data_IF_280864418024
#
_entry.id   IF_280864418024
#
_cell.length_a   1.000
_cell.length_b   1.000
_cell.length_c   1.000
_cell.angle_alpha   90.00
_cell.angle_beta   90.00
_cell.angle_gamma   90.00
#
_symmetry.space_group_name_H-M   'P 1'
#
loop_
_entity.id
_entity.type
_entity.pdbx_description
1 polymer ?
#
# COMPACT_ATOMS: atom_id res chain seq x y z
N UNK A 1 -20.88 18.59 7.69
CA UNK A 1 -19.42 18.02 8.04
C UNK A 1 -18.50 18.40 7.69
N UNK A 2 -17.45 18.58 7.93
CA UNK A 2 -16.59 18.93 7.49
C UNK A 2 -14.99 17.88 7.67
N UNK A 3 -15.45 16.92 6.24
CA UNK A 3 -13.89 15.94 6.19
C UNK A 3 -13.30 16.68 5.28
N UNK A 4 -12.14 16.31 5.92
CA UNK A 4 -10.10 16.93 5.43
C UNK A 4 -9.55 15.50 5.96
N UNK A 5 -8.90 15.39 4.58
CA UNK A 5 -7.73 14.48 4.59
C UNK A 5 -6.14 15.22 4.73
N UNK A 6 -5.56 14.48 5.62
CA UNK A 6 -4.07 14.98 5.52
C UNK A 6 -3.84 16.37 6.21
N UNK A 7 -2.37 15.98 6.99
CA UNK A 7 -2.14 16.95 8.35
C UNK A 7 -2.58 18.77 7.71
N UNK A 8 -1.66 18.74 6.20
CA UNK A 8 -1.49 20.17 5.57
C UNK A 8 -3.13 21.25 5.51
N UNK A 9 -3.88 19.98 4.85
CA UNK A 9 -5.55 20.73 4.51
C UNK A 9 -5.91 21.08 6.09
N UNK A 10 -6.03 19.98 6.50
CA UNK A 10 -5.95 20.22 8.10
C UNK A 10 -5.58 21.66 8.74
N UNK A 11 -4.25 21.69 8.57
CA UNK A 11 -3.89 22.78 9.18
C UNK A 11 -4.26 24.18 8.33
N UNK A 12 -4.97 24.36 7.33
CA UNK A 12 -5.10 24.99 6.47
C UNK A 12 -6.40 25.36 6.64
N UNK A 13 -7.61 24.34 6.70
CA UNK A 13 -9.14 24.79 6.75
C UNK A 13 -9.28 24.10 8.43
N UNK A 14 -8.79 23.95 9.22
CA UNK A 14 -9.63 23.92 10.67
C UNK A 14 -10.05 25.06 11.16
N UNK A 15 -9.94 26.21 10.85
CA UNK A 15 -10.44 27.39 11.35
C UNK A 15 -11.82 27.14 11.12
N UNK A 16 -12.57 27.10 9.90
CA UNK A 16 -14.13 26.72 9.43
C UNK A 16 -14.74 26.34 10.95
N UNK A 17 -14.28 25.51 11.55
CA UNK A 17 -14.78 25.01 12.79
C UNK A 17 -15.13 25.88 13.84
N UNK A 18 -14.50 26.89 14.31
CA UNK A 18 -14.61 27.94 15.00
C UNK A 18 -15.73 28.90 14.13
N UNK A 19 -16.11 29.16 13.21
CA UNK A 19 -17.33 30.31 12.39
C UNK A 19 -18.42 29.14 12.33
N UNK A 20 -18.14 28.11 12.29
CA UNK A 20 -19.13 27.09 12.40
C UNK A 20 -19.41 25.92 12.78
N UNK A 21 -19.91 26.19 14.45
CA UNK A 21 -19.55 25.34 15.50
C UNK A 21 -20.70 23.98 15.80
N UNK A 22 -21.78 24.46 14.79
CA UNK A 22 -22.45 22.80 14.27
C UNK A 22 -21.77 22.00 13.32
N UNK A 23 -20.54 22.60 12.96
CA UNK A 23 -20.35 21.54 12.03
C UNK A 23 -18.88 20.19 12.63
N UNK A 24 -19.62 18.84 12.37
CA UNK A 24 -18.52 18.15 12.42
C UNK A 24 -17.06 18.07 12.05
N UNK A 25 -16.00 18.42 12.35
CA UNK A 25 -14.75 17.89 11.90
C UNK A 25 -14.23 16.22 11.49
N UNK A 26 -14.25 15.98 10.62
CA UNK A 26 -13.22 14.40 10.27
C UNK A 26 -12.16 14.59 10.07
N UNK A 27 -11.19 13.98 10.49
CA UNK A 27 -9.94 14.25 10.06
C UNK A 27 -9.21 13.06 9.52
N UNK A 28 -9.20 12.94 8.33
CA UNK A 28 -8.74 11.41 7.22
C UNK A 28 -7.21 11.88 7.99
N UNK A 29 -6.46 10.82 7.80
CA UNK A 29 -5.06 10.99 8.18
C UNK A 29 -4.47 10.32 6.39
N UNK A 30 -5.23 9.69 6.04
CA UNK A 30 -4.49 8.61 4.58
C UNK A 30 -3.27 7.59 4.92
N UNK A 31 -2.59 8.20 5.74
CA UNK A 31 -1.29 7.63 6.11
C UNK A 31 -1.06 8.30 7.33
N UNK A 32 -0.12 8.18 8.28
CA UNK A 32 0.66 8.41 9.61
C UNK A 32 2.01 8.77 8.33
N UNK A 33 2.20 10.17 8.24
CA UNK A 33 3.34 11.10 8.11
C UNK A 33 4.29 11.06 8.40
N UNK A 34 4.13 11.15 10.16
CA UNK A 34 5.71 10.88 10.96
C UNK A 34 6.17 9.61 10.70
N UNK A 35 4.88 8.44 10.85
CA UNK A 35 5.90 7.30 11.06
C UNK A 35 6.49 6.93 9.62
N UNK A 36 5.89 7.09 8.39
CA UNK A 36 6.89 7.47 7.26
C UNK A 36 7.75 7.77 7.28
N UNK A 37 7.80 8.96 8.02
CA UNK A 37 9.08 9.70 7.69
C UNK A 37 10.38 9.09 8.50
N UNK A 38 10.01 8.65 10.20
CA UNK A 38 10.23 7.98 10.85
C UNK A 38 11.58 7.06 9.70
N UNK A 39 10.41 5.82 9.06
CA UNK A 39 10.88 5.00 8.84
C UNK A 39 11.63 5.14 7.64
N UNK A 40 11.54 6.22 6.85
CA UNK A 40 12.62 6.23 5.91
C UNK A 40 14.17 7.19 6.37
N UNK A 41 14.03 7.69 7.40
CA UNK A 41 15.21 8.25 8.23
C UNK A 41 16.18 7.32 8.26
N UNK A 42 15.54 6.49 8.87
CA UNK A 42 16.11 4.50 9.32
C UNK A 42 16.72 4.03 8.38
N UNK A 43 15.49 3.69 7.14
CA UNK A 43 16.43 2.91 6.10
C UNK A 43 17.14 4.11 5.18
N UNK A 44 17.20 5.40 5.26
CA UNK A 44 18.28 6.49 3.93
C UNK A 44 19.38 6.75 5.46
N UNK A 45 19.40 6.60 6.68
CA UNK A 45 20.45 6.90 7.27
C UNK A 45 20.57 8.11 7.62
N UNK A 46 19.33 8.96 7.10
CA UNK A 46 19.26 10.69 7.50
C UNK A 46 18.74 10.79 9.19
N UNK A 47 19.02 11.49 9.64
CA UNK A 47 19.14 12.24 11.23
C UNK A 47 18.17 13.41 10.44
N UNK A 48 18.45 14.07 9.62
CA UNK A 48 17.54 15.15 9.35
C UNK A 48 15.80 15.17 9.01
N UNK A 49 15.88 13.90 8.75
CA UNK A 49 14.42 13.37 8.86
C UNK A 49 13.87 13.22 10.18
N UNK A 50 14.49 12.83 11.19
CA UNK A 50 14.33 12.55 12.16
C UNK A 50 13.46 13.87 13.11
N UNK A 51 13.98 15.07 12.84
CA UNK A 51 13.62 16.07 13.16
C UNK A 51 12.20 16.67 12.48
N UNK A 52 12.13 16.49 11.40
CA UNK A 52 11.15 16.32 10.50
C UNK A 52 10.05 15.47 11.19
N UNK A 53 10.16 14.47 11.11
CA UNK A 53 8.99 13.71 11.62
C UNK A 53 8.76 14.01 12.69
N UNK A 54 9.71 14.10 13.91
CA UNK A 54 8.88 14.97 15.53
C UNK A 54 7.85 15.79 15.05
N UNK A 55 8.01 17.57 14.17
CA UNK A 55 7.07 18.15 14.10
C UNK A 55 6.05 17.75 13.02
N UNK A 56 5.85 16.71 12.59
CA UNK A 56 4.95 16.27 11.77
C UNK A 56 3.95 15.74 12.73
N UNK A 57 4.93 14.85 13.56
CA UNK A 57 4.32 13.70 14.87
C UNK A 57 3.05 14.59 15.60
N UNK A 58 4.00 15.93 16.15
CA UNK A 58 3.39 17.05 16.98
C UNK A 58 2.01 17.48 16.44
N UNK A 59 2.25 18.24 15.27
CA UNK A 59 1.49 18.57 14.51
C UNK A 59 -0.10 17.48 13.88
N UNK A 60 0.32 16.04 13.88
CA UNK A 60 -0.86 15.11 13.46
C UNK A 60 -1.19 14.67 14.87
N UNK A 61 -0.82 14.56 15.79
CA UNK A 61 -1.06 14.27 17.02
C UNK A 61 -2.40 15.47 17.54
N UNK A 62 -1.93 16.64 17.56
CA UNK A 62 -3.17 18.21 17.84
C UNK A 62 -4.20 17.64 17.42
N UNK A 63 -4.04 17.68 15.95
CA UNK A 63 -4.68 17.82 14.83
C UNK A 63 -5.98 16.57 14.95
N UNK A 64 -5.17 15.30 15.30
CA UNK A 64 -6.09 13.88 15.74
C UNK A 64 -7.18 14.14 17.21
N UNK A 65 -6.14 14.70 18.20
CA UNK A 65 -7.04 15.03 19.14
C UNK A 65 -8.37 15.84 19.31
N UNK A 66 -7.65 17.16 18.14
CA UNK A 66 -9.13 18.33 18.25
C UNK A 66 -10.29 18.33 17.14
N UNK A 67 -9.92 17.05 16.41
CA UNK A 67 -11.03 16.52 15.22
C UNK A 67 -11.88 16.14 16.15
N UNK A 68 -13.26 15.67 15.44
CA UNK A 68 -14.60 15.19 16.32
C UNK A 68 -14.21 13.74 15.76
N UNK A 69 -14.10 13.67 14.97
CA UNK A 69 -13.10 12.25 14.74
C UNK A 69 -12.29 12.29 13.89
N UNK A 70 -11.61 11.00 13.97
CA UNK A 70 -9.58 10.92 13.37
C UNK A 70 -10.14 9.82 12.85
N UNK A 71 -10.00 9.45 11.36
CA UNK A 71 -9.83 8.58 10.82
C UNK A 71 -8.40 7.79 10.59
N UNK A 72 -7.81 6.50 10.79
CA UNK A 72 -6.86 5.49 10.77
C UNK A 72 -7.29 4.81 9.39
N UNK A 73 -6.21 4.75 8.42
CA UNK A 73 -6.44 3.71 7.29
C UNK A 73 -6.22 2.31 7.46
N UNK A 74 -5.59 1.78 8.93
CA UNK A 74 -5.97 0.63 9.27
C UNK A 74 -5.65 0.49 10.69
N UNK A 75 -5.81 -0.72 11.23
CA UNK A 75 -5.92 -1.17 12.65
C UNK A 75 -4.17 -0.76 13.32
N UNK A 76 -3.43 -1.01 12.73
CA UNK A 76 -1.92 -1.03 13.53
C UNK A 76 -2.02 0.89 13.36
N UNK A 77 -2.16 1.56 12.31
CA UNK A 77 -1.97 3.10 12.28
C UNK A 77 -3.18 3.77 13.75
N UNK A 78 -4.68 3.03 13.77
CA UNK A 78 -5.53 3.78 14.82
C UNK A 78 -4.58 3.29 16.36
N UNK A 79 -3.90 1.95 16.35
CA UNK A 79 -3.04 1.86 17.48
C UNK A 79 -2.23 2.32 18.04
N UNK A 80 -1.55 3.09 17.07
CA UNK A 80 -0.51 3.74 17.25
C UNK A 80 -0.45 5.12 17.85
N UNK A 81 -1.83 5.62 16.70
CA UNK A 81 -2.75 6.93 17.39
C UNK A 81 -3.07 7.09 19.06
N UNK A 82 -4.17 5.43 19.18
CA UNK A 82 -4.57 5.37 20.34
C UNK A 82 -2.91 5.66 21.47
N UNK A 83 -2.42 4.48 21.37
CA UNK A 83 -0.88 5.06 22.33
C UNK A 83 -0.32 5.92 22.60
N UNK A 84 -0.78 7.11 21.60
CA UNK A 84 -0.51 8.43 21.73
C UNK A 84 -1.49 9.14 22.71
N UNK A 85 -2.87 8.70 22.92
CA UNK A 85 -3.97 9.12 24.00
C UNK A 85 -5.23 10.06 22.68
N UNK A 86 -5.18 9.28 21.27
CA UNK A 86 -6.18 9.85 20.41
C UNK A 86 -7.53 8.48 20.61
N UNK A 87 -8.51 9.80 21.38
CA UNK A 87 -9.77 8.94 21.52
C UNK A 87 -10.99 8.67 20.46
N UNK A 88 -11.44 9.41 19.46
CA UNK A 88 -12.14 9.13 18.70
C UNK A 88 -11.75 8.96 17.56
N UNK A 89 -10.84 7.30 17.50
CA UNK A 89 -10.44 6.81 16.25
C UNK A 89 -11.32 5.69 15.77
N UNK A 90 -11.36 6.04 14.26
CA UNK A 90 -12.28 4.90 13.49
C UNK A 90 -11.29 4.72 12.27
N UNK A 91 -11.35 3.04 12.52
CA UNK A 91 -10.84 2.68 10.52
C UNK A 91 -11.41 2.31 9.47
N UNK A 92 -10.77 3.63 8.55
CA UNK A 92 -11.92 3.29 7.31
C UNK A 92 -10.50 3.20 6.22
N UNK A 93 -10.39 1.85 6.15
CA UNK A 93 -9.46 1.22 4.93
C UNK A 93 -9.81 1.82 3.65
N UNK A 94 -8.93 1.76 2.73
CA UNK A 94 -9.26 1.89 1.17
C UNK A 94 -10.38 0.89 0.32
N UNK A 95 -11.00 1.24 -0.27
CA UNK A 95 -12.29 0.34 -0.56
C UNK A 95 -11.79 -0.86 -1.88
N UNK A 96 -11.70 -2.18 -1.70
CA UNK A 96 -11.36 -2.70 -2.88
C UNK A 96 -12.37 -3.68 -3.23
N UNK A 97 -12.82 -4.50 -4.49
CA UNK A 97 -13.52 -5.02 -4.87
C UNK A 97 -13.01 -6.13 -5.80
N UNK A 98 -13.54 -7.26 -6.04
CA UNK A 98 -12.60 -8.76 -6.66
C UNK A 98 -12.96 -8.26 -8.10
N UNK A 99 -12.27 -8.68 -8.84
CA UNK A 99 -12.48 -8.00 -10.39
C UNK A 99 -13.00 -9.60 -10.59
N UNK A 100 -14.11 -9.73 -11.26
CA UNK A 100 -14.47 -10.80 -11.94
C UNK A 100 -13.99 -10.95 -13.10
N UNK A 101 -13.26 -12.03 -13.47
CA UNK A 101 -12.19 -12.02 -14.67
C UNK A 101 -12.88 -13.29 -15.03
N UNK A 102 -13.84 -12.94 -16.63
CA UNK A 102 -14.40 -13.90 -17.44
C UNK A 102 -13.40 -15.32 -17.76
N UNK A 103 -12.48 -15.02 -17.87
CA UNK A 103 -11.66 -16.01 -18.28
C UNK A 103 -10.28 -16.07 -18.07
N UNK A 104 -10.01 -16.92 -16.25
CA UNK A 104 -9.13 -17.00 -15.87
C UNK A 104 -7.46 -17.33 -16.37
N UNK A 105 -6.66 -16.72 -16.70
CA UNK A 105 -5.04 -17.37 -17.36
C UNK A 105 -4.69 -18.13 -16.49
N UNK A 106 -4.73 -19.31 -16.96
CA UNK A 106 -3.80 -19.93 -15.63
C UNK A 106 -2.66 -20.17 -15.35
N UNK A 107 -1.90 -20.83 -14.55
CA UNK A 107 -0.95 -20.65 -14.00
C UNK A 107 0.56 -20.71 -15.56
N UNK A 108 0.38 -21.74 -15.96
CA UNK A 108 1.65 -22.21 -17.17
C UNK A 108 1.67 -21.14 -18.00
N UNK A 109 0.08 -20.56 -18.26
CA UNK A 109 -0.21 -19.26 -19.36
C UNK A 109 0.67 -18.23 -18.78
N UNK A 110 0.71 -17.76 -17.49
CA UNK A 110 0.89 -16.25 -17.12
C UNK A 110 2.65 -16.11 -17.46
N UNK A 111 3.24 -15.20 -17.22
CA UNK A 111 4.69 -14.55 -17.18
C UNK A 111 4.66 -13.33 -16.58
N UNK A 112 5.89 -13.40 -16.03
CA UNK A 112 6.55 -12.21 -15.73
C UNK A 112 6.45 -12.14 -14.21
N UNK A 113 6.72 -10.38 -13.98
CA UNK A 113 6.42 -9.91 -12.29
C UNK A 113 6.17 -8.92 -12.69
N UNK A 114 5.35 -8.19 -11.97
CA UNK A 114 4.39 -6.56 -11.96
C UNK A 114 4.67 -5.94 -11.05
N UNK A 115 5.28 -4.68 -10.91
CA UNK A 115 5.46 -3.44 -9.81
C UNK A 115 4.32 -2.54 -10.23
N UNK A 116 3.68 -1.68 -9.51
CA UNK A 116 2.86 -0.72 -9.59
C UNK A 116 3.09 0.52 -8.61
N UNK A 117 3.13 1.72 -9.73
CA UNK A 117 3.36 2.63 -8.04
C UNK A 117 3.95 4.10 -8.76
N UNK A 118 3.15 5.05 -8.12
CA UNK A 118 3.53 6.83 -9.25
C UNK A 118 5.53 7.24 -8.52
N UNK A 119 5.99 6.98 -9.02
CA UNK A 119 7.59 7.44 -8.86
C UNK A 119 7.37 9.20 -8.16
N UNK A 120 6.57 10.02 -8.10
CA UNK A 120 6.79 10.81 -7.13
C UNK A 120 6.71 10.77 -5.90
N UNK A 121 6.49 9.17 -5.53
CA UNK A 121 6.94 8.46 -4.19
C UNK A 121 8.04 7.89 -3.95
N UNK A 122 8.96 8.31 -3.09
CA UNK A 122 10.27 8.19 -2.72
C UNK A 122 10.13 6.46 -3.06
N UNK A 123 9.56 6.25 -1.98
CA UNK A 123 9.74 4.34 -1.64
C UNK A 123 9.13 3.73 -2.68
N UNK A 124 8.38 4.11 -4.01
CA UNK A 124 8.87 3.55 -5.32
C UNK A 124 9.79 3.60 -5.92
N UNK A 125 10.13 4.38 -5.96
CA UNK A 125 11.52 4.36 -6.67
C UNK A 125 12.41 3.34 -5.93
N UNK A 126 12.92 4.25 -4.50
CA UNK A 126 13.46 2.99 -3.79
C UNK A 126 13.46 1.44 -4.00
N UNK A 127 11.94 0.98 -3.88
CA UNK A 127 11.46 -0.46 -4.25
C UNK A 127 11.55 -0.83 -5.49
N UNK A 128 11.88 0.00 -6.47
CA UNK A 128 11.97 -0.65 -7.59
C UNK A 128 13.31 -0.31 -8.09
N UNK A 129 14.56 0.03 -7.47
CA UNK A 129 15.68 0.38 -7.86
C UNK A 129 16.18 -1.31 -7.05
N UNK A 130 15.85 -1.41 -5.94
CA UNK A 130 16.28 -2.08 -5.21
C UNK A 130 16.13 -3.62 -6.03
N UNK A 131 14.75 -3.71 -6.45
CA UNK A 131 14.14 -5.17 -7.11
C UNK A 131 15.08 -4.89 -8.53
N UNK A 132 15.06 -4.09 -8.74
CA UNK A 132 15.91 -4.61 -10.14
C UNK A 132 17.35 -4.53 -10.31
N UNK A 133 18.20 -4.21 -9.50
CA UNK A 133 19.84 -3.88 -9.31
C UNK A 133 19.99 -5.04 -8.30
N UNK A 134 19.76 -5.77 -7.01
CA UNK A 134 19.68 -6.10 -6.27
C UNK A 134 19.03 -7.94 -6.18
N UNK A 135 17.67 -7.61 -6.22
CA UNK A 135 16.66 -9.49 -6.38
C UNK A 135 17.05 -9.42 -7.60
N UNK A 136 16.38 -8.79 -8.66
CA UNK A 136 16.03 -9.67 -10.40
C UNK A 136 17.80 -10.33 -10.77
N UNK A 137 18.63 -10.13 -10.44
CA UNK A 137 20.29 -10.60 -10.56
C UNK A 137 19.99 -12.31 -10.11
N UNK A 138 19.82 -12.12 -8.87
CA UNK A 138 19.57 -13.32 -8.07
C UNK A 138 18.32 -14.33 -9.11
N UNK A 139 17.25 -13.71 -9.07
CA UNK A 139 15.93 -14.70 -9.94
C UNK A 139 16.40 -14.82 -10.81
N UNK A 140 17.04 -14.04 -11.96
CA UNK A 140 17.61 -14.51 -13.24
C UNK A 140 18.66 -15.77 -13.60
N UNK A 141 19.62 -15.85 -12.33
CA UNK A 141 20.38 -17.19 -12.74
C UNK A 141 19.76 -18.09 -12.42
N UNK A 142 18.22 -18.23 -11.98
CA UNK A 142 17.38 -19.58 -11.59
C UNK A 142 16.31 -19.95 -12.67
N UNK A 143 15.62 -18.37 -12.55
CA UNK A 143 14.43 -18.25 -13.82
C UNK A 143 14.95 -18.00 -15.35
N UNK A 144 15.97 -17.80 -15.22
CA UNK A 144 16.34 -16.74 -16.97
C UNK A 144 16.24 -15.79 -17.11
N UNK A 145 15.97 -14.84 -18.08
CA UNK A 145 15.07 -13.87 -18.54
C UNK A 145 13.59 -13.75 -18.25
N UNK A 146 12.87 -13.80 -17.35
CA UNK A 146 11.48 -13.40 -17.62
C UNK A 146 11.11 -11.98 -17.27
N UNK A 147 10.02 -11.45 -18.12
CA UNK A 147 9.94 -10.01 -18.05
C UNK A 147 9.68 -9.41 -16.78
N UNK A 148 10.04 -8.42 -16.11
CA UNK A 148 9.35 -7.34 -15.23
C UNK A 148 9.23 -6.28 -15.66
N UNK A 149 7.24 -5.98 -15.21
CA UNK A 149 6.80 -4.87 -15.41
C UNK A 149 6.54 -3.62 -14.40
N UNK A 150 6.95 -2.50 -14.92
CA UNK A 150 7.41 -1.18 -13.51
C UNK A 150 6.25 -0.16 -13.68
N UNK A 151 5.28 -0.57 -13.24
CA UNK A 151 3.82 0.46 -14.33
C UNK A 151 4.16 1.82 -13.19
N UNK A 152 3.47 2.79 -14.21
CA UNK A 152 3.26 4.07 -13.15
C UNK A 152 3.73 5.24 -13.44
N UNK A 153 2.89 6.39 -12.93
CA UNK A 153 3.23 7.57 -13.69
C UNK A 153 4.24 8.65 -13.22
N UNK A 154 4.89 9.31 -13.94
CA UNK A 154 5.96 9.95 -13.42
C UNK A 154 7.42 9.74 -13.02
N UNK A 155 7.45 8.32 -14.11
CA UNK A 155 8.73 7.39 -13.65
C UNK A 155 10.06 8.89 -14.00
N UNK A 156 11.21 8.61 -12.85
CA UNK A 156 12.24 9.31 -13.07
C UNK A 156 13.23 9.37 -13.93
N UNK A 157 14.51 9.55 -14.54
CA UNK A 157 15.51 9.47 -15.10
C UNK A 157 16.12 8.03 -15.17
N UNK A 158 16.49 7.67 -13.68
CA UNK A 158 16.82 6.80 -13.29
C UNK A 158 16.05 5.47 -13.27
N UNK A 159 14.61 5.66 -12.95
CA UNK A 159 13.46 4.47 -13.42
C UNK A 159 14.09 4.00 -15.21
N UNK A 160 13.58 5.76 -16.28
CA UNK A 160 13.29 4.81 -17.43
C UNK A 160 15.06 4.34 -18.03
N UNK A 161 16.33 5.12 -17.15
CA UNK A 161 17.30 3.80 -17.63
C UNK A 161 17.22 2.25 -17.31
N UNK A 162 15.88 2.32 -16.34
CA UNK A 162 16.37 0.37 -15.99
C UNK A 162 15.24 0.04 -16.95
N UNK A 163 14.94 0.54 -18.47
CA UNK A 163 14.07 -0.33 -19.29
C UNK A 163 15.05 -1.00 -20.17
N UNK A 164 14.99 -2.23 -20.40
CA UNK A 164 16.03 -3.29 -21.39
C UNK A 164 14.46 -4.05 -22.03
N UNK A 165 15.46 -4.96 -23.02
CA UNK A 165 14.86 -6.16 -23.33
C UNK A 165 13.57 -7.00 -22.14
N UNK A 166 14.34 -7.73 -20.93
CA UNK A 166 13.82 -7.89 -19.77
C UNK A 166 12.99 -7.01 -18.73
N UNK A 167 13.43 -5.76 -18.66
CA UNK A 167 12.59 -4.55 -17.63
C UNK A 167 11.98 -3.76 -18.60
N UNK A 168 10.60 -3.28 -18.43
CA UNK A 168 9.83 -2.28 -18.88
C UNK A 168 9.01 -1.39 -18.16
N UNK A 169 9.71 -0.06 -18.69
CA UNK A 169 9.32 1.09 -18.35
C UNK A 169 7.91 1.77 -18.98
N UNK A 170 6.60 0.87 -18.84
CA UNK A 170 6.12 1.95 -19.95
C UNK A 170 5.32 3.24 -19.75
N UNK A 171 5.70 3.44 -18.18
CA UNK A 171 5.25 4.83 -18.04
C UNK A 171 3.87 4.56 -17.01
N UNK A 172 2.89 5.95 -17.59
CA UNK A 172 1.52 5.61 -16.81
C UNK A 172 0.92 4.98 -17.96
N UNK A 173 0.05 3.89 -17.82
CA UNK A 173 -1.33 3.52 -18.24
C UNK A 173 -2.66 3.55 -17.83
N UNK A 174 -3.43 4.05 -18.75
CA UNK A 174 -4.62 4.13 -19.03
C UNK A 174 -5.05 2.62 -18.61
N UNK A 175 -4.98 1.52 -18.61
CA UNK A 175 -5.12 0.30 -18.56
C UNK A 175 -4.47 -0.77 -17.87
N UNK A 176 -4.45 -0.97 -17.07
CA UNK A 176 -3.05 -2.06 -16.34
C UNK A 176 -3.78 -3.67 -16.34
N UNK A 177 -5.35 -3.61 -16.48
CA UNK A 177 -5.88 -5.03 -16.37
C UNK A 177 -4.68 -6.05 -17.05
N UNK A 178 -3.94 -5.95 -18.40
CA UNK A 178 -3.47 -7.01 -19.00
C UNK A 178 -2.31 -7.38 -18.57
N UNK A 179 -1.75 -6.47 -17.43
CA UNK A 179 -0.54 -7.05 -17.25
C UNK A 179 -0.65 -7.93 -15.67
N UNK A 180 -1.46 -7.05 -14.79
CA UNK A 180 -2.41 -8.01 -13.78
C UNK A 180 -2.66 -9.57 -14.21
N UNK A 181 -3.38 -9.43 -14.83
CA UNK A 181 -4.55 -10.81 -15.59
C UNK A 181 -3.05 -11.70 -16.04
N UNK A 182 -2.20 -11.09 -16.89
CA UNK A 182 -0.95 -12.06 -17.51
C UNK A 182 0.34 -11.92 -17.14
N UNK A 183 0.53 -11.40 -16.05
CA UNK A 183 1.79 -11.49 -15.09
C UNK A 183 1.32 -12.75 -13.90
N UNK A 184 2.71 -13.32 -13.65
CA UNK A 184 2.44 -14.37 -12.38
C UNK A 184 2.62 -14.15 -11.61
N UNK A 185 2.91 -13.19 -11.09
CA UNK A 185 3.82 -12.48 -9.55
C UNK A 185 3.68 -11.19 -9.54
N UNK A 186 2.68 -10.46 -8.84
CA UNK A 186 3.07 -9.17 -7.87
C UNK A 186 3.85 -8.98 -7.36
N UNK A 187 4.84 -7.91 -7.25
CA UNK A 187 5.95 -7.69 -6.24
C UNK A 187 5.56 -6.10 -5.73
N UNK A 188 5.96 -6.12 -4.16
CA UNK A 188 5.60 -5.32 -3.44
C UNK A 188 7.08 -5.02 -2.29
N UNK A 189 8.53 -4.82 -3.18
CA UNK A 189 9.46 -4.21 -2.33
C UNK A 189 9.80 -3.22 -1.61
N UNK A 190 9.06 -2.85 -0.67
CA UNK A 190 8.87 -1.51 -0.34
C UNK A 190 10.00 -1.93 0.94
N UNK A 191 10.76 -1.35 0.99
CA UNK A 191 11.87 -1.41 2.86
C UNK A 191 11.16 0.14 3.37
N UNK A 192 10.45 0.88 2.69
CA UNK A 192 9.66 1.87 4.10
C UNK A 192 8.32 2.52 3.70
N UNK A 193 7.36 3.09 4.12
CA UNK A 193 6.21 3.47 3.67
C UNK A 193 5.22 3.64 5.07
N UNK A 194 3.71 4.46 5.21
CA UNK A 194 2.88 3.94 6.46
C UNK A 194 1.72 3.51 5.61
N UNK A 195 0.95 3.19 6.08
CA UNK A 195 -0.56 3.09 5.81
C UNK A 195 -0.75 1.95 4.54
N UNK A 196 -1.89 2.13 4.25
CA UNK A 196 -2.28 0.60 3.28
C UNK A 196 -2.07 1.12 2.35
N UNK A 197 -1.68 0.00 1.25
CA UNK A 197 -0.73 0.35 0.27
C UNK A 197 -1.71 -0.07 -0.92
N UNK A 198 -2.11 0.87 -1.53
CA UNK A 198 -3.64 0.14 -2.43
C UNK A 198 -3.05 -0.68 -3.56
N UNK A 199 -1.84 -0.67 -4.07
CA UNK A 199 -1.54 -1.77 -4.46
C UNK A 199 -1.32 -2.92 -4.75
N UNK A 200 -1.28 -2.82 -3.68
CA UNK A 200 -1.32 -4.48 -2.65
C UNK A 200 -2.88 -4.73 -2.61
N UNK A 201 -3.67 -4.16 -2.24
CA UNK A 201 -5.24 -4.37 -2.75
C UNK A 201 -5.82 -4.94 -4.52
N UNK A 202 -5.17 -3.58 -4.77
CA UNK A 202 -5.04 -3.92 -6.55
C UNK A 202 -4.74 -5.14 -6.96
N UNK A 203 -3.69 -5.92 -6.22
CA UNK A 203 -2.90 -7.24 -6.69
C UNK A 203 -4.08 -8.20 -6.24
N UNK A 204 -4.58 -7.71 -4.94
CA UNK A 204 -5.40 -8.89 -4.59
C UNK A 204 -6.83 -9.07 -5.29
N UNK A 205 -7.34 -7.79 -6.00
CA UNK A 205 -8.64 -7.55 -6.76
C UNK A 205 -8.58 -8.51 -7.96
N UNK A 206 -7.41 -8.67 -8.61
CA UNK A 206 -7.46 -10.08 -9.61
C UNK A 206 -6.51 -11.75 -9.06
N UNK A 207 -6.84 -11.55 -7.93
CA UNK A 207 -6.51 -13.14 -7.27
C UNK A 207 -4.91 -13.01 -7.77
N UNK A 208 -3.76 -11.71 -7.86
CA UNK A 208 -2.83 -12.41 -8.43
C UNK A 208 -1.78 -12.42 -7.34
N UNK A 209 -0.71 -12.97 -7.02
CA UNK A 209 -0.15 -13.58 -6.04
C UNK A 209 1.45 -12.75 -5.88
N UNK A 210 1.09 -12.44 -4.21
CA UNK A 210 1.94 -11.23 -3.81
C UNK A 210 3.33 -11.76 -2.92
N UNK A 211 4.78 -11.34 -3.72
CA UNK A 211 5.65 -11.09 -3.04
C UNK A 211 6.07 -10.27 -2.46
N UNK A 212 5.66 -9.42 -0.89
CA UNK A 212 6.29 -7.98 -0.09
C UNK A 212 7.17 -8.44 0.93
N UNK A 213 7.60 -7.13 0.89
CA UNK A 213 8.30 -7.22 2.56
C UNK A 213 7.24 -7.02 3.33
N UNK A 214 7.13 -7.15 4.70
CA UNK A 214 6.34 -6.91 5.90
C UNK A 214 5.81 -5.38 5.71
N UNK A 215 6.56 -4.38 5.50
CA UNK A 215 6.30 -2.98 5.02
C UNK A 215 4.96 -2.95 3.95
N UNK A 216 5.23 -3.73 3.15
CA UNK A 216 4.50 -3.72 1.73
C UNK A 216 3.78 -4.49 2.20
N UNK A 217 3.15 -5.67 3.09
CA UNK A 217 2.18 -6.08 3.70
C UNK A 217 1.45 -5.48 4.74
N UNK A 218 1.94 -4.65 4.97
CA UNK A 218 1.09 -3.34 6.28
C UNK A 218 -0.08 -3.19 6.09
N UNK A 219 -1.35 -3.33 7.17
CA UNK A 219 -2.30 -3.04 6.72
C UNK A 219 -3.51 -3.77 6.06
N UNK A 220 -3.30 -4.82 5.41
CA UNK A 220 -4.13 -5.99 5.09
C UNK A 220 -4.40 -6.86 5.32
N UNK A 221 -4.05 -7.09 6.67
CA UNK A 221 -4.12 -8.58 7.44
C UNK A 221 -3.52 -9.33 6.45
N UNK A 222 -2.38 -9.42 6.10
CA UNK A 222 -1.36 -10.45 5.31
C UNK A 222 -0.86 -11.11 5.99
N UNK A 223 -0.61 -12.24 6.34
CA UNK A 223 0.04 -13.34 6.93
C UNK A 223 0.97 -14.46 5.99
N UNK A 224 2.34 -14.13 6.28
CA UNK A 224 3.18 -14.74 5.40
C UNK A 224 2.83 -16.35 5.26
N UNK A 225 2.88 -17.14 3.77
CA UNK A 225 2.93 -18.58 3.82
C UNK A 225 1.37 -19.14 3.69
N UNK A 226 0.49 -17.65 3.90
CA UNK A 226 -1.18 -17.95 3.67
C UNK A 226 -1.91 -17.41 2.79
N UNK A 227 -1.64 -16.12 2.91
CA UNK A 227 -2.11 -15.10 1.16
C UNK A 227 -1.19 -14.61 0.84
N UNK A 228 0.37 -14.41 1.30
CA UNK A 228 1.55 -13.31 0.79
C UNK A 228 2.64 -14.46 1.27
N UNK A 229 3.90 -13.43 0.56
CA UNK A 229 4.85 -14.18 0.40
C UNK A 229 6.25 -13.61 1.31
N UNK A 230 6.14 -12.96 2.34
CA UNK A 230 7.13 -11.58 2.89
C UNK A 230 8.16 -12.14 3.02
N UNK A 231 9.43 -11.18 2.66
CA UNK A 231 10.73 -11.58 2.48
C UNK A 231 11.55 -10.23 3.20
N UNK A 232 12.23 -9.28 3.86
CA UNK A 232 12.77 -8.09 4.22
C UNK A 232 14.20 -7.95 4.07
N UNK A 233 14.44 -9.26 3.39
CA UNK A 233 16.32 -8.93 2.78
C UNK A 233 16.53 -9.24 0.73
N UNK A 234 17.19 -9.31 0.22
CA UNK A 234 17.71 -9.71 -0.71
C UNK A 234 17.51 -10.68 -1.72
N UNK A 235 18.28 -11.97 -0.28
CA UNK A 235 17.98 -13.11 -0.67
C UNK A 235 17.04 -13.84 -0.52
N UNK A 236 16.28 -13.49 0.89
CA UNK A 236 15.15 -14.74 0.74
C UNK A 236 14.08 -13.74 0.42
N UNK A 237 14.17 -12.51 -0.36
CA UNK A 237 12.65 -11.85 -1.55
C UNK A 237 13.24 -12.40 -2.95
N UNK A 238 14.37 -13.29 -3.41
CA UNK A 238 14.73 -13.42 -4.27
C UNK A 238 13.89 -14.56 -4.55
N UNK A 239 14.44 -15.90 -2.99
CA UNK A 239 13.60 -17.20 -3.24
C UNK A 239 12.42 -17.59 -3.13
N UNK A 240 11.76 -16.47 -2.49
CA UNK A 240 10.43 -16.25 -2.00
C UNK A 240 9.40 -15.94 -3.47
N UNK A 241 9.95 -14.92 -4.73
CA UNK A 241 10.23 -14.82 -6.23
C UNK A 241 10.08 -16.24 -6.68
N UNK A 242 11.25 -16.87 -6.68
CA UNK A 242 11.53 -18.01 -7.44
C UNK A 242 10.51 -19.39 -6.79
N UNK A 243 10.36 -19.65 -5.39
CA UNK A 243 9.76 -20.20 -5.22
C UNK A 243 8.17 -20.26 -5.46
N UNK A 244 7.17 -19.08 -5.71
CA UNK A 244 6.20 -18.69 -6.20
C UNK A 244 6.11 -18.83 -7.84
N UNK A 245 7.27 -18.88 -8.29
CA UNK A 245 7.04 -18.54 -9.43
C UNK A 245 7.26 -20.28 -10.39
N UNK A 246 7.95 -20.77 -9.23
CA UNK A 246 8.52 -22.29 -10.18
C UNK A 246 7.20 -23.63 -9.52
N UNK A 247 6.61 -23.47 -8.47
CA UNK A 247 5.44 -23.99 -7.40
C UNK A 247 3.84 -23.41 -7.99
N UNK A 248 3.09 -24.43 -8.61
CA UNK A 248 1.84 -23.83 -8.81
C UNK A 248 1.09 -24.16 -7.72
N UNK A 249 1.41 -25.48 -7.07
CA UNK A 249 0.54 -25.60 -5.74
C UNK A 249 0.52 -24.20 -4.71
N UNK A 250 1.50 -23.85 -4.10
CA UNK A 250 1.76 -22.71 -3.02
C UNK A 250 1.18 -21.22 -4.32
N UNK A 251 1.18 -21.57 -5.56
CA UNK A 251 0.41 -20.10 -6.45
C UNK A 251 -1.11 -20.03 -6.30
N UNK A 252 -1.57 -21.79 -5.98
CA UNK A 252 -2.97 -21.20 -6.15
C UNK A 252 -3.25 -21.08 -4.62
N UNK A 253 -2.55 -21.85 -3.95
CA UNK A 253 -2.95 -21.78 -2.30
C UNK A 253 -3.04 -20.05 -2.20
N UNK A 254 -1.97 -19.60 -1.96
CA UNK A 254 -1.71 -18.17 -1.88
C UNK A 254 -3.05 -17.31 -2.71
N UNK A 255 -2.96 -17.81 -3.97
CA UNK A 255 -4.32 -16.81 -4.86
C UNK A 255 -5.39 -17.21 -3.80
N UNK A 256 -5.76 -18.00 -4.05
CA UNK A 256 -6.89 -18.23 -2.94
C UNK A 256 -7.13 -18.02 -1.82
N UNK A 257 -6.38 -17.85 -1.19
CA UNK A 257 -6.56 -17.02 0.77
C UNK A 257 -6.31 -15.55 0.30
N UNK A 258 -5.48 -14.88 -0.67
CA UNK A 258 -5.28 -13.50 -0.60
C UNK A 258 -6.71 -13.19 -1.16
N UNK A 259 -7.47 -13.29 -2.08
CA UNK A 259 -8.79 -12.77 -2.83
C UNK A 259 -9.58 -13.15 -1.29
N UNK A 260 -9.88 -13.75 -0.31
CA UNK A 260 -10.47 -14.06 1.04
C UNK A 260 -10.11 -12.96 2.25
N UNK A 261 -9.00 -12.21 1.57
CA UNK A 261 -8.02 -11.22 2.44
C UNK A 261 -9.14 -9.27 2.11
N UNK A 262 -9.79 -10.05 1.05
CA UNK A 262 -10.58 -8.23 0.43
C UNK A 262 -11.71 -8.51 1.07
N UNK A 263 -12.63 -9.61 1.93
CA UNK A 263 -13.94 -9.56 2.78
C UNK A 263 -14.17 -8.26 3.53
N UNK A 264 -13.09 -7.81 4.14
CA UNK A 264 -12.93 -6.60 5.16
C UNK A 264 -13.25 -4.94 4.24
N UNK A 265 -12.47 -5.20 3.09
CA UNK A 265 -12.18 -4.16 2.26
C UNK A 265 -13.27 -3.76 1.24
N UNK A 266 -14.52 -4.57 0.91
CA UNK A 266 -15.50 -4.28 0.27
C UNK A 266 -15.94 -3.20 0.37
N UNK A 267 -16.94 -2.37 -0.78
CA UNK A 267 -17.80 -1.58 -0.73
C UNK A 267 -18.93 -2.01 0.56
N UNK A 268 -19.38 -2.99 0.43
CA UNK A 268 -20.61 -2.85 1.36
C UNK A 268 -20.24 -2.76 3.17
N UNK A 269 -18.89 -3.47 3.13
CA UNK A 269 -18.02 -3.51 5.12
C UNK A 269 -17.96 -2.17 5.05
N UNK A 270 -16.96 -1.45 4.08
CA UNK A 270 -16.71 -0.16 4.57
C UNK A 270 -17.60 0.88 4.52
N UNK A 271 -19.02 1.11 3.32
CA UNK A 271 -19.99 2.03 3.60
C UNK A 271 -20.72 1.56 5.17
N UNK A 272 -20.98 0.39 5.65
CA UNK A 272 -21.47 0.09 6.95
C UNK A 272 -20.51 0.74 8.21
N UNK A 273 -18.89 0.79 7.78
CA UNK A 273 -18.28 1.58 9.09
C UNK A 273 -18.37 3.23 8.69
N UNK A 274 -18.41 3.38 8.01
CA UNK A 274 -18.80 5.12 7.36
C UNK A 274 -20.30 5.36 8.13
N UNK A 275 -21.07 4.44 7.88
CA UNK A 275 -22.64 4.71 8.63
C UNK A 275 -22.57 4.80 9.96
N UNK A 276 -21.68 3.99 10.69
CA UNK A 276 -21.77 4.14 12.03
C UNK A 276 -21.42 5.22 12.49
N UNK A 277 -19.81 5.87 12.08
CA UNK A 277 -18.95 7.10 12.49
C UNK A 277 -19.97 8.18 11.93
N UNK A 278 -20.74 8.42 11.22
CA UNK A 278 -21.89 9.18 10.95
C UNK A 278 -23.29 9.64 11.97
N UNK A 279 -23.48 8.04 12.58
CA UNK A 279 -24.41 7.75 13.18
C UNK A 279 -23.98 8.26 14.69
N UNK A 280 -22.80 7.93 15.23
CA UNK A 280 -22.04 7.92 16.42
C UNK A 280 -21.57 9.79 16.58
N UNK A 281 -21.38 10.06 15.07
CA UNK A 281 -20.97 11.69 15.34
C UNK A 281 -23.12 12.62 15.29
N UNK A 282 -23.93 12.06 15.46
CA UNK A 282 -25.15 12.38 15.48
C UNK A 282 -25.66 13.14 13.95
N UNK A 283 -25.15 12.56 13.34
CA UNK A 283 -25.49 12.74 11.72
C UNK A 283 -26.76 11.40 11.13
N UNK A 284 -27.73 12.02 11.15
CA UNK A 284 -28.69 11.34 10.83
C UNK A 284 -28.69 11.65 8.81
N UNK A 285 -29.12 10.40 8.57
CA UNK A 285 -29.29 10.17 6.88
C UNK A 285 -30.97 10.88 6.98
#
# INVERSE_FOLDING_TARGET
>A
ILWISRPNLNLKYQYLVKYFPRIKWIYDTVDLHYVRLFRQAESELKPKLVKKALKIKKLELALATAAHATIAITDVEKEVLGLEGVKNLYVIPNVHDIKEVAQPVAFTERKGIVFIGGYKHKPNVDAVLWLVREIMPIVRKKLGDIPVYLLGSYPTSEICSLNSSTVLVPGYLADVNPYFMNSRIFVAPLRYGAGMKGKIGQSLEYGLPIVSTSIGAEGMNLIDGENVLIANDTHTFADKIIQLYEDQDIWYHIKENSIKSLTNYTPKVVSKTLQNLLNDLGIKN
#
